data_IF_011943336677
#
_entry.id   IF_011943336677
#
_cell.length_a   1.000
_cell.length_b   1.000
_cell.length_c   1.000
_cell.angle_alpha   90.00
_cell.angle_beta   90.00
_cell.angle_gamma   90.00
#
_symmetry.space_group_name_H-M   'P 1'
#
loop_
_entity.id
_entity.type
_entity.pdbx_description
1 polymer ?
#
# COMPACT_ATOMS: atom_id res chain seq x y z
N UNK A 1 -17.78 -0.91 10.81
CA UNK A 1 -18.42 -0.89 9.53
C UNK A 1 -17.43 0.02 8.30
N UNK A 2 -17.33 -0.54 7.06
CA UNK A 2 -16.88 0.28 5.90
C UNK A 2 -18.01 0.95 5.55
N UNK A 3 -18.92 1.22 5.19
CA UNK A 3 -19.75 1.72 5.07
C UNK A 3 -20.19 3.28 5.56
N UNK A 4 -19.54 3.42 7.14
CA UNK A 4 -20.04 4.34 7.88
C UNK A 4 -18.70 5.22 8.20
N UNK A 5 -18.89 6.92 7.87
CA UNK A 5 -17.76 7.59 7.26
C UNK A 5 -17.52 7.46 9.18
N UNK A 6 -18.25 8.01 10.32
CA UNK A 6 -18.20 7.43 11.44
C UNK A 6 -17.17 7.30 11.93
N UNK A 7 -17.22 5.51 11.62
CA UNK A 7 -16.50 4.44 11.58
C UNK A 7 -15.11 4.26 11.19
N UNK A 8 -15.04 4.97 9.92
CA UNK A 8 -13.76 5.06 9.42
C UNK A 8 -12.90 6.16 9.90
N UNK A 9 -13.72 7.36 10.44
CA UNK A 9 -12.92 8.00 11.15
C UNK A 9 -12.21 7.17 12.51
N UNK A 10 -13.31 7.09 13.31
CA UNK A 10 -12.58 6.65 14.42
C UNK A 10 -11.52 5.84 14.43
N UNK A 11 -11.59 4.64 13.19
CA UNK A 11 -10.31 3.60 12.86
C UNK A 11 -8.98 4.65 12.07
N UNK A 12 -9.19 5.53 11.28
CA UNK A 12 -8.17 5.85 11.51
C UNK A 12 -7.57 6.66 12.61
N UNK A 13 -8.08 7.43 13.46
CA UNK A 13 -7.89 8.53 14.80
C UNK A 13 -7.10 7.46 15.59
N UNK A 14 -7.94 6.05 16.18
CA UNK A 14 -7.11 4.82 16.49
C UNK A 14 -5.97 4.26 15.68
N UNK A 15 -5.87 4.60 14.56
CA UNK A 15 -4.74 3.98 14.03
C UNK A 15 -3.61 5.61 14.31
N UNK A 16 -3.68 6.56 14.38
CA UNK A 16 -3.12 7.59 14.46
C UNK A 16 -2.42 7.76 15.82
N UNK A 17 -3.20 7.00 17.17
CA UNK A 17 -3.47 7.70 18.69
C UNK A 17 -2.43 6.01 18.82
N UNK A 18 -2.58 4.89 17.89
CA UNK A 18 -1.51 3.96 18.05
C UNK A 18 -0.04 4.55 17.95
N UNK A 19 0.21 4.68 16.63
CA UNK A 19 1.12 5.22 16.23
C UNK A 19 2.11 6.58 16.47
N UNK A 20 0.96 6.86 17.58
CA UNK A 20 2.35 8.05 18.77
C UNK A 20 2.69 7.30 19.96
N UNK A 21 1.83 5.91 20.13
CA UNK A 21 2.77 5.09 21.15
C UNK A 21 3.59 4.25 20.77
N UNK A 22 2.95 3.58 19.69
CA UNK A 22 4.03 1.89 19.12
C UNK A 22 5.13 3.17 18.55
N UNK A 23 6.67 3.08 19.64
CA UNK A 23 7.70 3.15 19.13
C UNK A 23 9.03 2.23 21.01
N UNK A 24 9.45 1.53 19.88
CA UNK A 24 10.47 0.35 20.76
C UNK A 24 11.88 0.47 20.03
N UNK A 25 12.98 0.18 20.70
CA UNK A 25 14.03 0.16 20.58
C UNK A 25 14.26 -1.08 19.59
N UNK A 26 14.69 -0.40 18.34
CA UNK A 26 14.85 -1.27 17.35
C UNK A 26 15.54 -2.49 17.14
N UNK A 27 15.10 -3.67 16.45
CA UNK A 27 15.64 -5.00 16.58
C UNK A 27 15.63 -5.19 14.87
N UNK A 28 16.92 -5.28 14.54
CA UNK A 28 17.11 -5.35 13.50
C UNK A 28 16.49 -6.38 12.64
N UNK A 29 16.59 -7.57 12.95
CA UNK A 29 15.32 -8.46 12.15
C UNK A 29 13.82 -8.50 12.09
N UNK A 30 13.41 -7.10 12.63
CA UNK A 30 11.97 -6.77 12.66
C UNK A 30 12.24 -5.76 11.92
N UNK A 31 13.10 -4.96 11.29
CA UNK A 31 13.18 -3.86 10.10
C UNK A 31 13.04 -4.69 8.68
N UNK A 32 11.75 -3.73 8.26
CA UNK A 32 11.05 -3.91 6.89
C UNK A 32 12.38 -4.26 6.05
N UNK A 33 12.12 -4.70 4.85
CA UNK A 33 12.79 -4.25 3.39
C UNK A 33 12.50 -2.91 3.03
N UNK A 34 13.60 -2.10 2.71
CA UNK A 34 13.47 -0.55 2.34
C UNK A 34 12.38 -0.44 0.64
N UNK A 35 11.35 0.59 0.88
CA UNK A 35 10.38 0.61 -0.19
C UNK A 35 11.10 0.69 -1.62
N UNK A 36 12.24 1.22 -1.40
CA UNK A 36 12.77 1.34 -2.52
C UNK A 36 13.19 -0.11 -3.11
N UNK A 37 13.50 -0.67 -2.47
CA UNK A 37 13.84 -1.95 -2.78
C UNK A 37 12.70 -3.11 -3.27
N UNK A 38 11.74 -3.11 -2.92
CA UNK A 38 10.85 -3.34 -2.87
C UNK A 38 10.23 -3.42 -4.49
N UNK A 39 9.88 -1.79 -4.59
CA UNK A 39 9.76 -1.04 -5.93
C UNK A 39 10.66 -1.83 -7.00
N UNK A 40 12.09 -1.51 -6.64
CA UNK A 40 12.85 -1.95 -7.64
C UNK A 40 12.71 -4.16 -7.99
N UNK A 41 12.51 -4.53 -6.84
CA UNK A 41 11.69 -5.92 -7.11
C UNK A 41 10.77 -5.90 -8.09
N UNK A 42 9.49 -5.23 -7.77
CA UNK A 42 8.29 -5.24 -8.17
C UNK A 42 8.42 -4.64 -10.00
N UNK A 43 8.96 -3.91 -9.83
CA UNK A 43 9.35 -3.45 -11.55
C UNK A 43 10.74 -4.15 -11.82
N UNK A 44 11.47 -5.03 -11.55
CA UNK A 44 12.10 -5.68 -12.20
C UNK A 44 10.61 -7.15 -12.89
N UNK A 45 10.00 -7.38 -11.97
CA UNK A 45 9.28 -8.63 -12.07
C UNK A 45 7.79 -8.39 -13.16
N UNK A 46 7.59 -7.25 -13.27
CA UNK A 46 6.81 -6.90 -13.78
C UNK A 46 7.28 -6.60 -15.50
N UNK A 47 8.62 -6.23 -15.91
CA UNK A 47 9.20 -6.51 -17.12
C UNK A 47 10.05 -7.84 -17.47
N UNK A 48 10.01 -8.91 -16.31
CA UNK A 48 9.88 -10.08 -16.24
C UNK A 48 8.89 -11.07 -17.40
N UNK A 49 7.58 -10.74 -16.68
CA UNK A 49 6.22 -10.80 -17.02
C UNK A 49 6.46 -10.83 -18.37
N UNK A 50 6.23 -9.41 -18.68
CA UNK A 50 5.89 -8.28 -20.17
C UNK A 50 7.00 -9.39 -21.18
N UNK A 51 8.28 -9.51 -20.73
CA UNK A 51 9.22 -10.12 -21.62
C UNK A 51 8.48 -11.86 -22.13
N UNK A 52 8.22 -12.39 -21.07
CA UNK A 52 8.04 -13.75 -21.07
C UNK A 52 6.57 -13.65 -21.81
N UNK A 53 5.20 -12.70 -21.76
CA UNK A 53 3.83 -12.95 -22.58
C UNK A 53 4.38 -12.53 -23.73
N UNK A 54 5.08 -11.86 -24.11
CA UNK A 54 5.62 -11.31 -25.43
C UNK A 54 6.06 -12.19 -26.18
N UNK A 55 7.04 -13.39 -25.39
CA UNK A 55 7.68 -14.34 -26.46
C UNK A 55 6.84 -15.41 -26.66
N UNK A 56 5.64 -15.92 -26.18
CA UNK A 56 4.40 -16.49 -26.28
C UNK A 56 4.13 -16.78 -27.61
N UNK A 57 3.92 -17.66 -28.45
CA UNK A 57 3.40 -17.74 -29.40
C UNK A 57 1.58 -17.59 -29.82
N UNK A 58 0.94 -18.15 -28.68
CA UNK A 58 -0.44 -17.58 -28.11
C UNK A 58 -0.55 -17.41 -27.42
N UNK A 59 -1.22 -16.64 -27.21
CA UNK A 59 -1.50 -15.62 -25.68
C UNK A 59 -3.08 -15.61 -25.46
N UNK A 60 -3.36 -15.58 -24.50
CA UNK A 60 -4.79 -15.79 -23.89
C UNK A 60 -5.00 -14.28 -23.56
N UNK A 61 -6.75 -13.85 -23.62
CA UNK A 61 -6.74 -12.41 -23.41
C UNK A 61 -6.22 -11.49 -22.22
N UNK A 62 -6.71 -12.59 -21.16
CA UNK A 62 -5.18 -11.46 -20.16
C UNK A 62 -4.12 -11.34 -20.61
N UNK A 63 -3.46 -12.24 -21.35
CA UNK A 63 -1.89 -11.72 -21.27
C UNK A 63 -2.22 -10.55 -22.92
N UNK A 64 -2.88 -10.82 -23.46
CA UNK A 64 -3.17 -9.40 -24.46
C UNK A 64 -3.83 -7.82 -24.23
N UNK A 65 -4.65 -8.44 -23.19
CA UNK A 65 -4.91 -6.64 -22.31
C UNK A 65 -3.44 -6.39 -21.30
N UNK A 66 -2.98 -7.54 -20.75
CA UNK A 66 -1.63 -6.97 -20.10
C UNK A 66 -0.56 -6.37 -21.04
N UNK A 67 -0.39 -7.09 -22.23
CA UNK A 67 0.14 -6.63 -22.78
C UNK A 67 0.12 -4.64 -23.87
N UNK A 68 -1.51 -4.63 -23.68
CA UNK A 68 -2.19 -3.21 -24.26
C UNK A 68 -1.79 -2.15 -22.74
N UNK A 69 -1.84 -2.82 -21.80
CA UNK A 69 -1.90 -1.75 -20.13
C UNK A 69 -0.22 -1.60 -19.79
N UNK A 70 0.50 -3.15 -19.92
CA UNK A 70 1.58 -2.59 -19.41
C UNK A 70 2.68 -1.51 -19.76
N UNK A 71 2.61 -0.73 -20.88
CA UNK A 71 3.46 -0.04 -20.74
C UNK A 71 3.17 1.00 -19.91
N UNK A 72 1.89 1.87 -19.84
CA UNK A 72 1.14 2.75 -18.95
C UNK A 72 1.65 2.35 -17.56
N UNK A 73 1.09 1.45 -17.25
CA UNK A 73 1.72 1.09 -15.90
C UNK A 73 3.02 0.47 -15.54
N UNK A 74 3.87 -0.08 -16.12
CA UNK A 74 5.77 0.27 -15.80
C UNK A 74 5.97 1.61 -15.76
N UNK A 75 5.29 2.49 -16.68
CA UNK A 75 6.28 3.89 -16.46
C UNK A 75 5.16 4.63 -15.15
N UNK A 76 4.45 4.51 -14.16
CA UNK A 76 3.90 4.57 -13.35
C UNK A 76 4.59 4.20 -12.02
N UNK A 77 4.93 3.27 -12.42
CA UNK A 77 5.77 2.13 -11.54
C UNK A 77 7.34 3.04 -11.48
N UNK A 78 7.41 2.96 -12.62
CA UNK A 78 8.83 3.60 -12.53
C UNK A 78 8.95 4.98 -12.40
N UNK A 79 8.08 5.95 -12.73
CA UNK A 79 8.01 7.33 -12.08
C UNK A 79 7.70 7.28 -10.48
N UNK A 80 6.91 6.22 -9.76
CA UNK A 80 6.70 6.66 -8.71
C UNK A 80 8.03 5.66 -7.69
N UNK A 81 8.60 5.09 -8.67
CA UNK A 81 10.41 4.51 -7.67
C UNK A 81 11.29 5.91 -7.72
N UNK A 82 11.46 6.45 -8.67
CA UNK A 82 12.13 7.45 -9.52
C UNK A 82 11.74 8.37 -8.12
N UNK A 83 10.83 9.10 -7.80
CA UNK A 83 10.02 10.38 -7.38
C UNK A 83 10.67 9.91 -5.41
N UNK A 84 10.15 8.74 -5.48
CA UNK A 84 10.79 8.03 -3.86
C UNK A 84 12.15 7.91 -3.61
N UNK A 85 13.00 8.08 -4.56
CA UNK A 85 14.56 8.20 -4.34
C UNK A 85 14.55 9.71 -4.43
N UNK A 86 13.96 10.45 -4.98
CA UNK A 86 14.09 11.71 -4.38
C UNK A 86 13.44 12.82 -3.62
N UNK A 87 12.82 11.85 -2.79
CA UNK A 87 12.04 12.34 -2.18
C UNK A 87 12.66 13.00 -0.81
N UNK A 88 13.70 12.34 -0.28
CA UNK A 88 14.23 12.80 1.06
C UNK A 88 13.56 11.18 1.80
N UNK A 89 12.87 10.24 1.44
CA UNK A 89 12.95 8.83 2.11
C UNK A 89 13.82 8.30 2.58
N UNK A 90 15.24 7.96 2.60
CA UNK A 90 15.85 7.66 3.30
C UNK A 90 15.95 8.36 4.56
N UNK A 91 15.98 9.64 3.96
CA UNK A 91 15.96 10.54 5.80
C UNK A 91 15.00 10.26 6.62
N UNK A 92 14.03 9.82 5.79
CA UNK A 92 12.47 9.93 6.74
C UNK A 92 12.62 8.77 6.90
N UNK A 93 13.03 7.65 6.32
CA UNK A 93 12.98 6.28 7.06
C UNK A 93 13.99 6.16 8.05
N UNK A 94 15.36 7.24 8.22
CA UNK A 94 16.22 7.19 8.88
C UNK A 94 15.88 7.47 10.68
N UNK A 95 14.86 8.47 10.48
CA UNK A 95 14.81 9.33 11.73
C UNK A 95 13.50 8.19 11.91
N UNK A 96 12.65 7.34 10.81
CA UNK A 96 11.56 6.61 11.92
C UNK A 96 12.28 5.73 12.73
N UNK A 97 13.05 4.73 12.04
CA UNK A 97 14.04 4.08 12.33
C UNK A 97 14.84 4.47 13.91
N UNK A 98 15.14 5.16 13.97
CA UNK A 98 16.32 6.05 15.19
C UNK A 98 15.18 6.59 16.59
N UNK A 99 13.88 6.91 15.97
CA UNK A 99 12.63 7.25 17.20
C UNK A 99 11.51 5.78 17.28
N UNK A 100 12.40 4.85 16.53
CA UNK A 100 12.03 3.14 17.24
C UNK A 100 10.39 3.19 16.86
N UNK A 101 9.89 3.83 15.32
CA UNK A 101 8.74 4.17 14.88
C UNK A 101 7.85 2.29 14.10
N UNK A 102 7.13 1.64 15.26
CA UNK A 102 6.33 0.80 14.89
C UNK A 102 5.20 0.61 13.59
N UNK A 103 5.18 -0.10 12.91
CA UNK A 103 3.83 -0.47 12.06
C UNK A 103 3.21 -2.26 12.32
N UNK A 104 1.97 -1.61 12.80
CA UNK A 104 0.91 -2.59 12.45
C UNK A 104 1.47 -3.96 11.44
N UNK A 105 1.56 -3.41 10.30
CA UNK A 105 2.37 -4.20 9.19
C UNK A 105 0.31 -5.15 8.75
N UNK A 106 -0.39 -4.46 8.97
CA UNK A 106 -1.42 -4.97 8.49
C UNK A 106 -3.03 -4.95 9.21
N UNK A 107 -3.15 -3.52 9.01
CA UNK A 107 -3.78 -2.46 9.59
C UNK A 107 -5.52 -2.85 8.58
N UNK A 108 -6.22 -2.55 9.10
CA UNK A 108 -7.03 -3.04 8.39
C UNK A 108 -8.40 -3.13 8.77
N UNK A 109 -10.02 -2.93 8.53
CA UNK A 109 -11.32 -3.18 9.02
C UNK A 109 -11.67 -3.72 9.83
N UNK A 110 -10.96 -5.39 9.05
CA UNK A 110 -11.10 -6.74 10.33
C UNK A 110 -10.30 -6.48 11.43
N UNK A 111 -8.89 -5.82 11.71
CA UNK A 111 -8.30 -5.88 12.86
C UNK A 111 -8.58 -4.61 13.67
N UNK A 112 -9.62 -4.00 13.04
CA UNK A 112 -10.51 -2.56 13.80
C UNK A 112 -11.61 -3.20 14.51
N UNK A 113 -11.97 -2.97 15.70
CA UNK A 113 -13.43 -3.45 16.47
C UNK A 113 -13.48 -2.06 17.15
N UNK A 114 -15.00 -1.61 16.29
CA UNK A 114 -15.61 -0.65 17.08
C UNK A 114 -16.60 -0.85 18.18
N UNK A 115 -16.23 -0.59 19.21
CA UNK A 115 -16.87 -0.51 20.52
C UNK A 115 -17.61 0.48 20.68
N UNK A 116 -18.76 0.37 21.93
CA UNK A 116 -19.74 1.50 21.92
C UNK A 116 -18.83 2.67 22.41
N UNK A 117 -17.81 2.36 23.64
CA UNK A 117 -16.97 3.70 23.87
C UNK A 117 -15.66 3.98 23.27
N UNK A 118 -15.03 3.15 23.12
CA UNK A 118 -13.32 2.85 22.65
C UNK A 118 -13.45 1.65 21.34
N UNK A 119 -12.00 1.83 20.76
CA UNK A 119 -11.63 1.18 19.10
C UNK A 119 -10.37 0.09 19.84
N UNK A 120 -10.45 -1.07 19.67
CA UNK A 120 -9.40 -1.89 19.98
C UNK A 120 -9.04 -2.04 18.46
N UNK A 121 -7.72 -2.52 18.57
CA UNK A 121 -6.62 -2.89 17.67
C UNK A 121 -5.75 -4.53 17.34
N UNK A 122 -6.57 -5.06 17.13
CA UNK A 122 -5.94 -6.72 17.17
C UNK A 122 -5.15 -7.26 15.94
N UNK A 123 -4.39 -8.00 16.56
CA UNK A 123 -3.76 -8.97 15.69
C UNK A 123 -2.18 -8.62 14.69
N UNK A 124 -1.34 -8.36 15.89
CA UNK A 124 -0.33 -7.08 15.36
C UNK A 124 0.81 -8.50 14.85
N UNK A 125 0.53 -9.31 14.46
CA UNK A 125 1.68 -10.72 14.27
C UNK A 125 2.38 -10.47 12.46
N UNK A 126 2.02 -9.32 12.40
CA UNK A 126 3.23 -8.74 11.03
C UNK A 126 3.55 -7.32 11.42
N UNK A 127 3.82 -6.46 13.14
CA UNK A 127 4.45 -5.46 13.13
C UNK A 127 6.22 -5.87 12.69
N UNK A 128 6.40 -4.72 12.35
CA UNK A 128 8.04 -4.32 12.31
C UNK A 128 8.17 -3.14 12.03
N UNK A 129 9.15 -2.32 12.15
CA UNK A 129 10.11 -1.36 11.99
C UNK A 129 10.00 -0.70 10.89
N UNK A 130 9.64 0.75 10.47
CA UNK A 130 9.40 1.24 8.90
C UNK A 130 8.77 2.75 9.18
N UNK A 131 8.40 3.51 8.43
CA UNK A 131 7.73 4.62 8.04
C UNK A 131 6.05 4.33 8.49
N UNK A 132 5.38 4.90 9.07
CA UNK A 132 4.04 4.47 10.08
C UNK A 132 2.94 4.93 8.52
N UNK A 133 3.60 5.21 7.47
CA UNK A 133 2.80 6.27 6.17
C UNK A 133 2.10 4.52 5.48
N UNK A 134 2.70 3.74 6.06
CA UNK A 134 2.55 2.03 5.21
C UNK A 134 1.21 1.89 5.56
N UNK A 135 0.97 1.85 7.13
CA UNK A 135 -0.44 1.27 7.95
C UNK A 135 -1.28 2.36 7.06
N UNK A 136 -1.02 3.72 7.10
CA UNK A 136 -2.04 4.66 6.89
C UNK A 136 -2.39 4.51 5.36
N UNK A 137 -1.51 3.88 4.59
CA UNK A 137 -1.50 3.72 2.95
C UNK A 137 -2.44 2.87 2.93
N UNK A 138 -2.52 1.55 3.56
CA UNK A 138 -3.18 0.26 3.49
C UNK A 138 -4.47 0.28 3.68
N UNK A 139 -4.88 1.26 4.85
CA UNK A 139 -5.96 0.99 5.09
C UNK A 139 -6.92 2.31 4.57
N UNK A 140 -6.46 3.45 3.98
CA UNK A 140 -6.85 4.32 2.81
C UNK A 140 -7.34 3.41 1.67
N UNK A 141 -6.09 3.09 1.43
CA UNK A 141 -6.52 2.04 -0.16
C UNK A 141 -7.24 0.98 -0.10
N UNK A 142 -7.37 0.34 0.71
CA UNK A 142 -8.83 -0.71 1.15
C UNK A 142 -9.96 -0.67 1.16
N UNK A 143 -10.23 1.39 1.82
CA UNK A 143 -11.49 1.67 2.04
C UNK A 143 -11.78 2.55 0.52
N UNK A 144 -11.12 3.02 -0.07
CA UNK A 144 -11.00 4.09 -1.05
C UNK A 144 -11.40 3.16 -2.64
N UNK A 145 -10.59 1.77 -2.22
CA UNK A 145 -11.29 0.97 -3.47
C UNK A 145 -12.41 0.57 -3.22
N UNK A 146 -13.29 0.26 -2.28
CA UNK A 146 -14.82 0.11 -2.04
C UNK A 146 -15.76 1.35 -1.87
N UNK A 147 -15.02 2.40 -2.33
CA UNK A 147 -16.15 3.74 -2.50
C UNK A 147 -15.15 4.05 -3.76
N UNK A 148 -15.05 3.74 -4.61
CA UNK A 148 -14.64 4.25 -6.27
C UNK A 148 -14.06 5.20 -6.05
N UNK A 149 -13.13 5.28 -5.01
CA UNK A 149 -12.08 5.96 -4.57
C UNK A 149 -12.57 7.68 -4.52
N UNK A 150 -13.18 7.72 -3.83
CA UNK A 150 -13.80 9.09 -3.54
C UNK A 150 -13.25 9.66 -2.80
N UNK A 151 -12.29 10.91 -3.71
CA UNK A 151 -11.17 11.81 -2.93
C UNK A 151 -11.53 12.79 -1.93
N UNK A 152 -13.02 13.54 -1.39
CA UNK A 152 -13.31 14.14 -0.25
C UNK A 152 -13.67 12.66 0.79
N UNK A 153 -13.90 11.54 0.70
CA UNK A 153 -13.61 10.46 1.59
C UNK A 153 -11.90 10.50 2.45
N UNK A 154 -11.69 10.20 0.81
CA UNK A 154 -10.47 10.21 1.26
C UNK A 154 -9.52 11.45 2.16
N UNK A 155 -10.14 12.40 1.99
CA UNK A 155 -9.50 13.68 2.28
C UNK A 155 -9.96 14.13 3.67
N UNK A 156 -11.19 13.36 4.07
CA UNK A 156 -11.60 13.07 5.24
C UNK A 156 -10.81 12.32 6.62
N UNK A 157 -10.47 11.38 5.29
CA UNK A 157 -9.59 10.68 6.53
C UNK A 157 -8.15 10.78 7.00
N UNK A 158 -7.52 11.52 6.22
CA UNK A 158 -6.50 12.48 6.04
C UNK A 158 -6.06 13.41 7.28
N UNK A 159 -7.11 14.21 7.18
CA UNK A 159 -7.87 14.98 8.27
C UNK A 159 -7.96 14.05 9.36
N UNK A 160 -8.48 13.31 9.86
CA UNK A 160 -8.85 12.75 10.74
C UNK A 160 -7.32 12.07 11.68
N UNK A 161 -6.70 11.64 10.82
CA UNK A 161 -5.21 11.25 11.17
C UNK A 161 -4.03 12.42 11.64
N UNK A 162 -4.34 13.54 10.38
CA UNK A 162 -3.48 14.55 10.72
C UNK A 162 -3.93 15.32 12.33
N UNK A 163 -5.17 15.31 12.58
CA UNK A 163 -6.02 16.15 13.78
C UNK A 163 -5.45 15.12 15.47
N UNK A 164 -5.00 13.64 14.82
CA UNK A 164 -4.82 13.42 16.21
C UNK A 164 -2.54 13.35 15.98
N UNK A 165 -2.33 13.03 14.99
CA UNK A 165 -0.92 12.78 14.71
C UNK A 165 -0.75 13.99 13.45
N UNK A 166 -0.31 14.87 13.77
CA UNK A 166 0.49 15.74 12.70
C UNK A 166 1.05 15.29 11.88
N UNK A 167 1.12 15.29 10.25
CA UNK A 167 1.81 14.98 9.27
C UNK A 167 3.07 16.06 8.61
N UNK A 168 4.16 15.60 8.69
CA UNK A 168 5.13 16.31 7.93
C UNK A 168 5.02 16.11 6.15
N UNK A 169 5.66 17.47 5.42
CA UNK A 169 5.72 17.28 4.45
C UNK A 169 6.26 16.12 3.74
N UNK A 170 7.15 15.05 4.41
CA UNK A 170 7.82 14.23 3.96
C UNK A 170 6.94 12.68 3.81
N UNK A 171 6.34 13.21 5.19
CA UNK A 171 5.33 12.11 5.48
C UNK A 171 3.89 11.66 4.17
N UNK A 172 3.68 12.93 3.83
CA UNK A 172 2.76 13.28 2.85
C UNK A 172 3.09 12.96 1.34
N UNK A 173 3.97 12.94 1.21
CA UNK A 173 4.96 12.95 0.04
C UNK A 173 5.21 11.11 -0.47
N UNK A 174 5.49 10.88 1.18
CA UNK A 174 5.36 9.17 1.06
C UNK A 174 4.59 8.68 0.98
N UNK A 175 3.29 8.92 1.00
CA UNK A 175 2.31 8.16 1.56
C UNK A 175 1.82 9.16 -0.16
N UNK A 176 1.63 10.05 -0.96
CA UNK A 176 1.30 10.16 -2.10
C UNK A 176 1.75 9.22 -2.98
N UNK A 177 3.29 9.07 -2.82
CA UNK A 177 4.07 8.34 -3.88
C UNK A 177 3.66 6.61 -3.73
N UNK A 178 3.12 6.14 -2.21
CA UNK A 178 2.31 4.91 -2.04
C UNK A 178 1.31 5.06 -3.71
N UNK A 179 0.60 5.80 -3.45
CA UNK A 179 -0.69 5.66 -3.75
C UNK A 179 -0.42 5.99 -5.20
N UNK A 180 0.40 6.92 -5.64
CA UNK A 180 0.63 6.72 -7.41
C UNK A 180 1.32 5.28 -7.80
N UNK A 181 1.79 4.87 -6.71
CA UNK A 181 2.51 2.91 -7.32
C UNK A 181 1.08 2.44 -7.58
N UNK A 182 1.22 1.58 -8.55
CA UNK A 182 0.16 0.34 -9.26
C UNK A 182 0.25 -0.89 -8.55
N UNK A 183 0.26 -0.72 -7.47
CA UNK A 183 0.47 -1.69 -6.25
C UNK A 183 -0.43 -3.08 -6.86
N UNK A 184 -1.73 -2.81 -7.27
CA UNK A 184 -3.21 -3.87 -7.60
C UNK A 184 -2.51 -4.48 -8.99
N UNK A 185 -2.12 -3.58 -9.96
CA UNK A 185 -1.79 -4.28 -11.06
C UNK A 185 -0.72 -5.32 -10.81
N UNK A 186 0.52 -4.73 -9.92
CA UNK A 186 1.43 -5.67 -9.74
C UNK A 186 1.31 -6.88 -9.56
N UNK A 187 0.33 -7.07 -8.22
CA UNK A 187 -0.23 -8.33 -7.85
C UNK A 187 -0.97 -9.08 -8.34
N UNK A 188 -1.67 -8.60 -9.24
CA UNK A 188 -2.84 -9.42 -10.53
C UNK A 188 -1.52 -9.83 -11.41
N UNK A 189 -0.74 -9.04 -11.95
CA UNK A 189 0.40 -10.00 -12.69
C UNK A 189 1.26 -10.53 -12.26
N UNK A 190 1.47 -10.58 -10.77
CA UNK A 190 2.39 -11.43 -10.24
C UNK A 190 1.66 -12.71 -9.80
N UNK A 191 0.43 -12.77 -9.54
CA UNK A 191 -0.50 -13.87 -9.23
C UNK A 191 -0.51 -14.56 -10.36
N UNK A 192 -1.23 -14.00 -11.47
CA UNK A 192 -1.07 -14.81 -12.93
C UNK A 192 0.52 -15.55 -13.06
N UNK A 193 1.30 -14.83 -13.40
CA UNK A 193 2.53 -15.49 -13.78
C UNK A 193 3.34 -16.82 -12.76
N UNK A 194 3.10 -16.62 -11.07
CA UNK A 194 3.22 -17.29 -10.00
C UNK A 194 2.39 -18.73 -10.31
N UNK A 195 1.50 -18.12 -10.33
CA UNK A 195 0.08 -19.40 -10.83
C UNK A 195 0.25 -20.15 -11.88
N UNK A 196 0.75 -21.21 -12.36
CA UNK A 196 0.59 -22.01 -13.12
C UNK A 196 -0.99 -22.25 -13.76
N UNK A 197 -2.16 -21.79 -13.33
CA UNK A 197 -3.42 -22.04 -13.87
C UNK A 197 -4.09 -21.43 -14.75
N UNK A 198 -4.01 -22.25 -16.02
CA UNK A 198 -4.62 -22.08 -17.04
C UNK A 198 -5.43 -21.26 -17.38
N UNK A 199 -6.38 -21.11 -16.19
CA UNK A 199 -7.76 -20.32 -15.84
C UNK A 199 -8.12 -19.32 -14.93
N UNK A 200 -8.19 -17.91 -15.47
CA UNK A 200 -8.28 -17.18 -15.08
C UNK A 200 -9.87 -16.48 -15.05
N UNK A 201 -10.27 -16.08 -14.01
CA UNK A 201 -12.25 -15.82 -13.82
C UNK A 201 -11.60 -14.07 -14.70
N UNK A 202 -13.09 -14.06 -15.23
CA UNK A 202 -13.02 -12.96 -16.37
C UNK A 202 -13.81 -11.64 -15.04
N UNK A 203 -13.45 -12.02 -14.08
CA UNK A 203 -13.20 -10.73 -12.83
C UNK A 203 -11.70 -10.08 -12.48
N UNK A 204 -11.01 -11.14 -13.01
CA UNK A 204 -9.61 -10.11 -13.19
C UNK A 204 -9.17 -9.82 -14.45
N UNK A 205 -9.96 -10.38 -15.47
CA UNK A 205 -9.82 -9.58 -17.13
C UNK A 205 -10.28 -7.89 -16.66
N UNK A 206 -11.35 -7.93 -16.04
CA UNK A 206 -11.99 -6.77 -15.41
C UNK A 206 -10.75 -5.66 -14.65
N UNK A 207 -10.16 -6.54 -13.57
CA UNK A 207 -9.32 -5.72 -12.46
C UNK A 207 -8.02 -4.97 -14.18
N UNK A 208 -8.07 -5.33 -14.78
CA UNK A 208 -6.67 -4.53 -15.58
C UNK A 208 -7.18 -3.07 -16.75
N UNK A 209 -8.57 -3.17 -16.93
CA UNK A 209 -8.71 -1.98 -16.96
C UNK A 209 -8.86 -1.23 -16.01
#
# INVERSE_FOLDING_TARGET
>A
DTQSMKDIKRSVTALASLHKTMKMPVQTHYVKEPLLMEYERKNRELRKIRKFVCQKRRKNDFELRYLDSISCYLWHAEEAQRRLNCSGYEDLRCRSLESGDVCHGEYNQHNVLILAQNTAVINFDRWHYDIQMEDLYQFMRKILEKHNWDLEMGRQMLLAYHEEKPLNVQELENLRIRFAYPEKYWKLANYYYSHSKAWISEKNLEKLE
#
